data_IF_986049684959
#
_entry.id   IF_986049684959
#
_cell.length_a   1.000
_cell.length_b   1.000
_cell.length_c   1.000
_cell.angle_alpha   90.00
_cell.angle_beta   90.00
_cell.angle_gamma   90.00
#
_symmetry.space_group_name_H-M   'P 1'
#
loop_
_entity.id
_entity.type
_entity.pdbx_description
1 polymer ?
#
# COMPACT_ATOMS: atom_id res chain seq x y z
N UNK A 1 -1.27 -5.04 -1.23
CA UNK A 1 -2.52 -4.28 -1.25
C UNK A 1 -3.95 -5.79 -1.37
N UNK A 2 -5.05 -5.25 -0.56
CA UNK A 2 -6.09 -6.09 -0.22
C UNK A 2 -7.50 -5.46 -1.25
N UNK A 3 -7.85 -6.54 -1.82
CA UNK A 3 -9.31 -6.39 -2.43
C UNK A 3 -10.19 -6.95 -1.43
N UNK A 4 -11.22 -5.20 -1.13
CA UNK A 4 -12.24 -5.73 -0.23
C UNK A 4 -13.81 -6.42 -1.06
N UNK A 5 -14.35 -6.80 -0.08
CA UNK A 5 -15.64 -7.89 -0.69
C UNK A 5 -16.67 -7.04 -1.54
N UNK A 6 -16.73 -5.70 -1.38
CA UNK A 6 -17.07 -4.58 -2.28
C UNK A 6 -16.66 -3.79 -3.27
N UNK A 7 -15.16 -4.72 -3.74
CA UNK A 7 -14.17 -4.25 -5.09
C UNK A 7 -13.80 -3.14 -4.70
N UNK A 8 -13.45 -2.04 -3.31
CA UNK A 8 -13.06 -1.13 -2.97
C UNK A 8 -11.30 -1.96 -2.57
N UNK A 9 -10.30 -1.21 -3.15
CA UNK A 9 -9.01 -1.77 -2.86
C UNK A 9 -8.22 -0.96 -0.93
N UNK A 10 -7.48 -1.38 -0.57
CA UNK A 10 -6.75 -0.61 0.67
C UNK A 10 -5.28 -0.93 0.40
N UNK A 11 -4.47 -0.38 0.87
CA UNK A 11 -2.97 -0.59 1.47
C UNK A 11 -2.86 -1.30 2.95
N UNK A 12 -2.28 -2.13 3.02
CA UNK A 12 -1.48 -2.56 4.43
C UNK A 12 -0.52 -3.00 4.24
N UNK A 13 0.46 -2.77 5.73
CA UNK A 13 1.52 -2.89 5.69
C UNK A 13 1.34 -4.45 6.62
N UNK A 14 2.02 -5.64 6.16
CA UNK A 14 2.14 -6.67 7.34
C UNK A 14 3.20 -6.63 8.23
N UNK A 15 4.47 -5.96 8.00
CA UNK A 15 5.56 -6.04 8.55
C UNK A 15 5.98 -4.61 8.38
N UNK A 16 7.13 -4.07 9.62
CA UNK A 16 8.03 -3.36 9.51
C UNK A 16 7.48 -1.69 9.95
N UNK A 17 8.13 -0.65 10.20
CA UNK A 17 7.92 0.29 10.50
C UNK A 17 7.70 1.79 9.50
N UNK A 18 8.68 1.32 8.95
CA UNK A 18 9.42 2.06 7.49
C UNK A 18 7.97 3.00 6.67
N UNK A 19 6.88 2.49 6.74
CA UNK A 19 5.24 3.40 6.49
C UNK A 19 4.50 4.20 7.32
N UNK A 20 5.12 4.22 8.32
CA UNK A 20 4.79 4.45 10.10
C UNK A 20 4.16 5.85 9.99
N UNK A 21 4.87 6.76 9.65
CA UNK A 21 4.63 8.03 9.09
C UNK A 21 3.64 8.38 8.39
N UNK A 22 2.75 7.17 7.56
CA UNK A 22 1.59 7.70 6.53
C UNK A 22 0.19 7.31 7.11
N UNK A 23 -0.43 8.57 6.74
CA UNK A 23 -1.90 8.42 7.43
C UNK A 23 -2.76 7.61 6.36
N UNK A 24 -3.44 6.87 6.36
CA UNK A 24 -4.44 6.25 5.41
C UNK A 24 -3.86 4.69 5.04
N UNK A 25 -2.72 4.04 5.55
CA UNK A 25 -2.16 2.65 5.32
C UNK A 25 -2.74 1.57 6.35
N UNK A 26 -3.14 0.59 6.26
CA UNK A 26 -3.92 -0.38 7.27
C UNK A 26 -2.73 -1.14 7.89
N UNK A 27 -2.63 -0.84 9.05
CA UNK A 27 -1.47 -1.40 10.10
C UNK A 27 -2.66 -2.24 10.92
N UNK A 28 -3.02 -3.56 10.70
CA UNK A 28 -3.84 -4.66 11.65
C UNK A 28 -3.19 -5.15 13.00
N UNK A 29 -2.33 -4.75 13.08
CA UNK A 29 -1.25 -5.46 14.27
C UNK A 29 -1.06 -3.99 15.43
N UNK A 30 -1.20 -2.90 15.00
CA UNK A 30 -1.12 -1.89 15.91
C UNK A 30 -2.34 -1.02 16.05
N UNK A 31 -2.19 -0.31 17.72
CA UNK A 31 -2.88 0.11 18.30
C UNK A 31 -2.46 1.61 18.57
N UNK A 32 -3.17 2.74 18.08
CA UNK A 32 -4.58 2.53 18.17
C UNK A 32 -5.04 2.26 16.68
N UNK A 33 -6.53 1.21 16.09
CA UNK A 33 -6.83 1.22 14.77
C UNK A 33 -6.87 2.31 14.14
N UNK A 34 -5.95 2.41 12.54
CA UNK A 34 -6.13 3.69 11.31
C UNK A 34 -6.55 2.95 10.53
N UNK A 35 -7.78 3.93 10.34
CA UNK A 35 -8.66 3.58 9.10
C UNK A 35 -7.79 3.62 7.96
N UNK A 36 -7.28 2.33 7.55
CA UNK A 36 -7.35 2.85 5.54
C UNK A 36 -7.39 3.84 4.88
N UNK A 37 -7.23 4.41 3.77
CA UNK A 37 -7.43 5.08 2.52
C UNK A 37 -7.96 4.01 1.58
N UNK A 38 -9.31 3.91 0.68
CA UNK A 38 -9.78 3.11 0.14
C UNK A 38 -9.73 3.88 -1.34
N UNK A 39 -8.79 2.80 -2.38
CA UNK A 39 -9.71 3.23 -3.46
C UNK A 39 -10.64 2.60 -4.34
N UNK A 40 -11.42 3.04 -5.46
CA UNK A 40 -12.39 2.24 -6.12
C UNK A 40 -11.70 1.25 -6.83
N UNK A 41 -10.11 0.99 -7.24
CA UNK A 41 -10.08 -0.07 -7.86
C UNK A 41 -8.15 -0.61 -7.53
N UNK A 42 -7.86 -1.76 -7.97
CA UNK A 42 -6.50 -1.88 -7.96
C UNK A 42 -5.60 -0.78 -8.36
N UNK A 43 -5.83 -0.73 -9.83
CA UNK A 43 -4.87 0.94 -10.06
C UNK A 43 -4.67 1.88 -9.50
N UNK A 44 -5.45 2.23 -8.60
CA UNK A 44 -5.29 3.76 -7.79
C UNK A 44 -4.69 2.89 -6.78
N UNK A 45 -4.57 2.06 -5.67
CA UNK A 45 -4.15 1.59 -5.14
C UNK A 45 -2.88 0.82 -5.58
N UNK A 46 -2.16 0.65 -5.87
CA UNK A 46 -0.95 -0.16 -6.77
C UNK A 46 -0.35 1.43 -7.26
N UNK A 47 -0.56 2.27 -7.97
CA UNK A 47 -0.05 3.30 -8.03
C UNK A 47 0.15 4.44 -6.87
N UNK A 48 -0.72 4.32 -5.98
CA UNK A 48 -0.25 5.06 -4.44
C UNK A 48 0.93 4.07 -3.48
N UNK A 49 0.62 3.04 -3.41
CA UNK A 49 1.46 1.80 -2.86
C UNK A 49 2.97 2.30 -3.58
N UNK A 50 3.27 1.87 -4.69
CA UNK A 50 4.45 2.71 -5.22
C UNK A 50 4.99 3.73 -5.19
N UNK A 51 4.25 5.25 -5.28
CA UNK A 51 4.63 5.98 -4.42
C UNK A 51 5.12 6.49 -3.19
N UNK A 52 4.34 5.53 -2.35
CA UNK A 52 4.78 5.36 -0.60
C UNK A 52 6.26 4.94 -1.06
N UNK A 53 6.34 3.48 -1.72
CA UNK A 53 7.48 2.92 -1.61
C UNK A 53 8.79 3.39 -2.33
N UNK A 54 8.59 4.67 -2.79
CA UNK A 54 9.49 5.66 -3.42
C UNK A 54 10.28 6.51 -2.50
N UNK A 55 8.79 7.13 -1.82
CA UNK A 55 9.28 7.91 -0.65
C UNK A 55 10.70 7.70 0.55
N UNK A 56 10.03 5.95 1.22
CA UNK A 56 10.95 5.62 1.90
C UNK A 56 12.32 5.03 0.89
N UNK A 57 12.03 4.56 -0.09
CA UNK A 57 13.73 3.61 -0.57
C UNK A 57 13.78 4.34 -1.64
N UNK A 58 14.35 5.66 -1.70
CA UNK A 58 14.81 6.24 -2.98
C UNK A 58 15.75 5.33 -4.00
N UNK A 59 16.58 4.64 -3.71
CA UNK A 59 17.37 3.54 -4.86
C UNK A 59 16.47 2.57 -5.34
N UNK A 60 15.62 2.47 -5.08
CA UNK A 60 14.65 1.54 -5.77
C UNK A 60 13.77 1.79 -7.23
N UNK A 61 14.29 0.24 -7.68
CA UNK A 61 13.75 0.10 -9.40
C UNK A 61 12.36 0.24 -9.17
N UNK A 62 11.77 1.04 -9.63
CA UNK A 62 9.74 0.92 -9.15
C UNK A 62 9.20 0.47 -10.62
N UNK A 63 10.05 0.30 -11.73
CA UNK A 63 9.34 -0.51 -12.82
C UNK A 63 9.72 -1.97 -12.67
N UNK A 64 10.41 -2.77 -11.80
CA UNK A 64 10.90 -4.05 -11.29
C UNK A 64 9.31 -4.20 -10.72
N UNK A 65 9.48 -3.45 -9.92
CA UNK A 65 8.36 -3.55 -8.20
C UNK A 65 6.97 -3.67 -9.16
N UNK A 66 6.73 -2.63 -10.32
CA UNK A 66 5.31 -2.67 -10.73
C UNK A 66 5.04 -3.64 -11.58
N UNK A 67 5.85 -4.21 -12.44
CA UNK A 67 6.51 -5.36 -12.88
C UNK A 67 5.79 -6.65 -12.20
N UNK A 68 6.30 -6.97 -11.01
CA UNK A 68 6.13 -8.23 -10.29
C UNK A 68 4.94 -7.89 -9.60
N UNK A 69 4.91 -6.63 -9.51
CA UNK A 69 2.77 -6.45 -8.78
C UNK A 69 2.27 -6.70 -9.57
N UNK A 70 2.23 -6.24 -10.95
CA UNK A 70 1.46 -7.20 -12.31
C UNK A 70 1.36 -8.38 -12.23
N UNK A 71 1.79 -9.39 -11.87
CA UNK A 71 1.95 -10.73 -12.24
C UNK A 71 1.01 -11.49 -10.78
N UNK A 72 1.10 -10.63 -9.81
CA UNK A 72 0.36 -10.90 -8.75
C UNK A 72 -1.08 -11.10 -8.49
#
# INVERSE_FOLDING_TARGET
>A
MVECVDGRWFIEVDFGHDFDSFAGISKPKYSPYVAPNFYSNREGALTKALELIRQVHHNINVNKISDYIKEM
#
